data_IF_241576171996
#
_entry.id   IF_241576171996
#
_cell.length_a   1.000
_cell.length_b   1.000
_cell.length_c   1.000
_cell.angle_alpha   90.00
_cell.angle_beta   90.00
_cell.angle_gamma   90.00
#
_symmetry.space_group_name_H-M   'P 1'
#
loop_
_entity.id
_entity.type
_entity.pdbx_description
1 polymer ?
#
# COMPACT_ATOMS: atom_id res chain seq x y z
N UNK A 1 17.52 -26.63 2.74
CA UNK A 1 17.62 -26.92 1.48
C UNK A 1 15.91 -26.81 0.97
N UNK A 2 15.55 -26.16 0.15
CA UNK A 2 14.01 -26.05 -0.26
C UNK A 2 13.63 -25.57 -1.41
N UNK A 3 13.67 -26.39 -2.27
CA UNK A 3 13.58 -25.82 -3.91
C UNK A 3 12.51 -24.87 -3.95
N UNK A 4 13.04 -23.63 -4.85
CA UNK A 4 12.86 -22.89 -5.45
C UNK A 4 12.93 -22.71 -7.13
N UNK A 5 12.69 -24.28 -7.90
CA UNK A 5 12.96 -24.65 -9.23
C UNK A 5 11.88 -23.13 -9.63
N UNK A 6 12.39 -22.20 -10.12
CA UNK A 6 11.73 -21.53 -11.34
C UNK A 6 10.89 -22.33 -12.13
N UNK A 7 9.96 -22.25 -12.36
CA UNK A 7 9.08 -22.87 -13.31
C UNK A 7 9.07 -21.43 -14.84
N UNK A 8 10.24 -22.00 -15.48
CA UNK A 8 10.07 -20.93 -16.66
C UNK A 8 9.18 -22.19 -17.67
N UNK A 9 8.15 -21.18 -18.12
CA UNK A 9 7.34 -21.69 -19.25
C UNK A 9 7.72 -21.72 -20.65
N UNK A 10 9.00 -22.24 -21.07
CA UNK A 10 8.85 -22.34 -22.65
C UNK A 10 7.66 -22.36 -23.71
N UNK A 11 7.21 -21.52 -23.20
CA UNK A 11 5.90 -21.29 -24.81
C UNK A 11 5.62 -19.54 -24.90
N UNK A 12 6.13 -19.41 -26.00
CA UNK A 12 6.09 -18.50 -27.30
C UNK A 12 4.59 -17.60 -26.81
N UNK A 13 4.08 -17.30 -25.68
CA UNK A 13 2.63 -17.06 -25.85
C UNK A 13 3.39 -15.37 -26.62
N UNK A 14 2.57 -14.55 -27.36
CA UNK A 14 2.39 -13.93 -28.00
C UNK A 14 0.97 -12.86 -26.83
N UNK A 15 2.17 -12.02 -26.10
CA UNK A 15 1.39 -11.38 -24.93
C UNK A 15 1.19 -10.01 -26.33
N UNK A 16 -0.19 -9.24 -25.77
CA UNK A 16 -0.40 -7.58 -26.18
C UNK A 16 0.66 -6.61 -25.70
N UNK A 17 1.18 -6.01 -26.38
CA UNK A 17 2.01 -4.92 -25.86
C UNK A 17 1.55 -4.47 -24.57
N UNK A 18 0.24 -4.10 -24.04
CA UNK A 18 0.01 -3.60 -22.53
C UNK A 18 -0.08 -4.71 -21.60
N UNK A 19 0.00 -5.98 -22.03
CA UNK A 19 0.63 -7.17 -20.57
C UNK A 19 1.85 -7.52 -20.71
N UNK A 20 2.72 -7.20 -21.60
CA UNK A 20 4.23 -6.99 -21.82
C UNK A 20 5.00 -6.06 -20.95
N UNK A 21 4.22 -5.03 -20.81
CA UNK A 21 4.31 -3.99 -19.85
C UNK A 21 3.79 -3.73 -18.36
N UNK A 22 2.92 -4.42 -18.65
CA UNK A 22 1.95 -4.92 -17.23
C UNK A 22 3.55 -5.56 -16.54
N UNK A 23 3.48 -7.22 -16.85
CA UNK A 23 4.66 -7.95 -16.55
C UNK A 23 6.45 -7.49 -16.39
N UNK A 24 6.56 -6.24 -17.49
CA UNK A 24 7.48 -5.47 -16.94
C UNK A 24 7.72 -4.55 -15.88
N UNK A 25 6.53 -4.10 -15.70
CA UNK A 25 6.34 -2.94 -14.19
C UNK A 25 6.48 -3.98 -13.30
N UNK A 26 5.63 -5.56 -13.40
CA UNK A 26 5.97 -6.22 -11.91
C UNK A 26 7.29 -6.35 -11.16
N UNK A 27 7.87 -6.92 -12.91
CA UNK A 27 9.04 -7.55 -12.73
C UNK A 27 10.36 -6.67 -11.96
N UNK A 28 10.18 -5.07 -12.42
CA UNK A 28 10.83 -3.58 -11.87
C UNK A 28 10.48 -3.60 -10.66
N UNK A 29 9.05 -3.68 -10.29
CA UNK A 29 8.36 -3.51 -8.66
C UNK A 29 9.06 -4.57 -7.88
N UNK A 30 8.75 -5.35 -7.98
CA UNK A 30 10.06 -7.06 -7.34
C UNK A 30 11.37 -6.72 -7.04
N UNK A 31 11.96 -6.27 -8.40
CA UNK A 31 13.31 -7.02 -8.36
C UNK A 31 13.92 -5.05 -7.08
N UNK A 32 13.14 -4.13 -7.63
CA UNK A 32 13.22 -2.85 -6.36
C UNK A 32 12.89 -3.14 -4.69
N UNK A 33 12.00 -3.74 -4.46
CA UNK A 33 11.36 -3.89 -3.21
C UNK A 33 12.53 -5.46 -2.23
N UNK A 34 12.54 -5.76 -2.77
CA UNK A 34 13.99 -7.21 -2.93
C UNK A 34 15.18 -6.40 -2.85
N UNK A 35 15.71 -5.62 -3.60
CA UNK A 35 16.96 -4.53 -3.74
C UNK A 35 16.90 -3.63 -2.05
N UNK A 36 16.05 -3.33 -1.79
CA UNK A 36 15.36 -2.30 -0.37
C UNK A 36 15.70 -3.50 0.85
N UNK A 37 15.51 -4.67 0.89
CA UNK A 37 15.55 -5.25 1.72
C UNK A 37 17.57 -5.72 1.83
N UNK A 38 18.44 -5.60 0.80
CA UNK A 38 19.40 -6.37 1.10
C UNK A 38 20.61 -4.92 0.83
N UNK A 39 20.30 -3.39 0.78
CA UNK A 39 20.68 -2.57 0.66
C UNK A 39 19.87 -0.91 0.78
N UNK A 40 20.15 -0.15 1.60
CA UNK A 40 19.83 1.19 1.17
C UNK A 40 19.41 1.58 0.06
N UNK A 41 18.11 1.92 -0.13
CA UNK A 41 17.53 2.79 -0.74
C UNK A 41 18.40 3.77 -1.72
N UNK A 42 18.72 4.67 -1.10
CA UNK A 42 19.82 5.63 -1.79
C UNK A 42 20.73 5.05 -2.91
N UNK A 43 21.28 3.84 -2.48
CA UNK A 43 23.04 3.04 -2.71
C UNK A 43 22.18 2.26 -4.19
N UNK A 44 21.16 1.67 -4.29
CA UNK A 44 20.67 1.16 -5.70
C UNK A 44 20.40 1.94 -6.59
N UNK A 45 20.66 1.38 -7.76
CA UNK A 45 21.33 1.43 -9.00
C UNK A 45 20.15 1.38 -10.06
N UNK A 46 19.62 1.99 -10.98
CA UNK A 46 19.05 1.53 -12.14
C UNK A 46 19.63 0.80 -12.65
N UNK A 47 21.03 0.13 -12.68
CA UNK A 47 21.70 -0.95 -13.32
C UNK A 47 21.57 -2.24 -11.91
N UNK A 48 21.33 -2.08 -10.80
CA UNK A 48 20.91 -3.49 -10.15
C UNK A 48 19.70 -3.75 -10.09
N UNK A 49 18.97 -3.17 -10.12
CA UNK A 49 17.17 -2.97 -10.58
C UNK A 49 16.97 -3.68 -12.20
N UNK A 50 17.61 -3.27 -13.19
CA UNK A 50 17.07 -4.00 -13.93
C UNK A 50 18.06 -5.30 -14.44
N UNK A 51 19.19 -5.51 -14.28
CA UNK A 51 19.77 -6.51 -13.28
C UNK A 51 19.06 -7.41 -13.07
N UNK A 52 18.53 -7.32 -11.64
CA UNK A 52 17.53 -7.99 -10.74
C UNK A 52 15.93 -8.42 -11.50
N UNK A 53 15.56 -7.68 -12.52
CA UNK A 53 14.41 -7.93 -12.75
C UNK A 53 14.63 -8.58 -14.11
N UNK A 54 15.44 -8.62 -14.68
CA UNK A 54 15.99 -9.39 -15.77
C UNK A 54 15.47 -8.62 -17.17
N UNK A 55 15.26 -7.19 -17.10
CA UNK A 55 14.94 -6.45 -18.02
C UNK A 55 15.87 -5.86 -18.52
N UNK A 56 15.56 -5.48 -20.30
CA UNK A 56 16.60 -4.22 -20.83
C UNK A 56 16.24 -3.02 -20.16
N UNK A 57 17.27 -1.49 -20.30
CA UNK A 57 17.41 -0.84 -19.79
C UNK A 57 16.49 0.79 -20.42
N UNK A 58 16.24 -0.20 -21.81
CA UNK A 58 14.87 0.47 -23.03
C UNK A 58 13.72 0.20 -22.03
N UNK A 59 13.39 -1.12 -21.89
CA UNK A 59 12.36 -1.58 -21.01
C UNK A 59 11.52 -0.53 -19.91
N UNK A 60 13.24 -0.54 -19.38
CA UNK A 60 13.33 0.21 -17.82
C UNK A 60 12.20 1.36 -18.80
N UNK A 61 13.31 2.12 -19.08
CA UNK A 61 12.81 3.29 -19.04
C UNK A 61 11.89 3.65 -20.02
N UNK A 62 10.80 3.19 -20.38
CA UNK A 62 9.59 2.85 -21.35
C UNK A 62 8.66 2.76 -20.29
N UNK A 63 9.26 1.99 -18.74
CA UNK A 63 8.05 2.35 -17.96
C UNK A 63 8.34 3.23 -16.62
N UNK A 64 9.42 3.95 -16.50
CA UNK A 64 9.81 4.61 -15.57
C UNK A 64 10.93 5.65 -16.08
N UNK A 65 11.30 6.67 -15.52
CA UNK A 65 12.11 7.64 -15.32
C UNK A 65 12.89 7.70 -14.40
N UNK A 66 12.62 6.97 -13.40
CA UNK A 66 13.01 6.97 -12.01
C UNK A 66 13.26 6.20 -11.39
N UNK A 67 13.74 5.28 -10.28
CA UNK A 67 13.56 4.27 -8.66
C UNK A 67 12.22 4.82 -8.08
N UNK A 68 12.46 6.46 -8.15
CA UNK A 68 11.25 6.93 -6.98
C UNK A 68 9.74 7.18 -7.65
N UNK A 69 9.51 6.72 -8.77
CA UNK A 69 8.61 6.43 -9.76
C UNK A 69 8.20 4.81 -9.29
N UNK A 70 8.86 4.25 -9.23
CA UNK A 70 8.38 2.29 -9.11
C UNK A 70 7.58 2.86 -7.43
N UNK A 71 8.35 3.31 -6.29
CA UNK A 71 7.63 3.40 -5.41
C UNK A 71 6.32 4.04 -5.06
N UNK A 72 6.43 4.92 -6.07
CA UNK A 72 4.85 5.81 -6.40
C UNK A 72 4.05 4.69 -7.01
N UNK A 73 4.11 4.14 -7.82
CA UNK A 73 3.93 2.89 -8.28
C UNK A 73 2.94 1.94 -7.56
N UNK A 74 4.11 1.50 -6.63
CA UNK A 74 3.49 0.61 -5.45
C UNK A 74 2.83 1.33 -4.64
N UNK A 75 2.76 2.44 -3.85
CA UNK A 75 1.94 2.85 -3.43
C UNK A 75 0.41 3.11 -3.87
N UNK A 76 0.51 3.63 -5.04
CA UNK A 76 -0.88 3.83 -5.95
C UNK A 76 -1.52 2.31 -5.93
N UNK A 77 -0.78 1.29 -6.24
CA UNK A 77 -1.49 0.07 -6.28
C UNK A 77 -1.91 -0.56 -4.75
N UNK A 78 -1.23 -0.41 -4.08
CA UNK A 78 -1.65 -0.61 -2.68
C UNK A 78 -2.96 0.36 -2.11
N UNK A 79 -3.46 1.43 -2.93
CA UNK A 79 -4.10 2.49 -2.50
C UNK A 79 -5.88 2.31 -3.07
N UNK A 80 -5.28 2.08 -4.71
CA UNK A 80 -6.25 1.52 -5.57
C UNK A 80 -7.22 -0.20 -4.61
N UNK A 81 -6.08 -0.90 -4.47
CA UNK A 81 -6.32 -2.01 -3.92
C UNK A 81 -7.37 -1.58 -2.42
N UNK A 82 -7.06 -1.10 -1.32
CA UNK A 82 -7.48 -0.28 -0.10
C UNK A 82 -8.91 0.42 -0.27
N UNK A 83 -8.95 1.00 -1.59
CA UNK A 83 -10.01 2.01 -2.07
C UNK A 83 -11.10 0.82 -2.56
N UNK A 84 -10.54 -0.22 -3.38
CA UNK A 84 -11.66 -1.08 -4.02
C UNK A 84 -12.46 -2.35 -3.08
N UNK A 85 -11.53 -2.41 -1.92
CA UNK A 85 -11.88 -3.36 -0.99
C UNK A 85 -12.89 -2.58 0.09
N UNK A 86 -12.35 -1.12 0.71
CA UNK A 86 -13.26 -0.74 1.34
C UNK A 86 -14.86 0.13 0.88
N UNK A 87 -14.98 0.52 -0.50
CA UNK A 87 -15.90 0.89 -1.16
C UNK A 87 -17.05 0.13 -0.50
N UNK A 88 -17.42 -1.26 -0.35
CA UNK A 88 -18.60 -1.69 -0.36
C UNK A 88 -19.27 -1.34 1.25
N UNK A 89 -17.69 -0.90 2.26
CA UNK A 89 -18.28 -0.60 3.69
C UNK A 89 -18.32 1.05 4.00
N UNK A 90 -18.60 1.95 2.96
CA UNK A 90 -18.07 3.43 2.52
C UNK A 90 -19.37 3.84 2.72
N UNK A 91 -19.86 4.93 3.44
CA UNK A 91 -20.96 5.32 2.98
C UNK A 91 -20.24 6.75 1.66
N UNK A 92 -21.13 6.53 0.72
CA UNK A 92 -20.33 7.32 -0.57
C UNK A 92 -20.86 8.97 -0.37
N UNK A 93 -21.75 9.57 0.81
CA UNK A 93 -21.79 10.77 0.61
C UNK A 93 -20.61 11.61 1.68
N UNK A 94 -20.75 10.62 3.13
CA UNK A 94 -19.99 11.18 3.96
C UNK A 94 -18.36 10.77 4.30
N UNK A 95 -18.37 8.97 3.58
CA UNK A 95 -17.10 8.54 3.78
C UNK A 95 -16.76 7.63 5.09
N UNK A 96 -18.04 7.89 5.86
CA UNK A 96 -17.95 7.45 7.20
C UNK A 96 -18.48 5.68 7.07
N UNK A 97 -17.74 5.05 7.50
CA UNK A 97 -17.70 3.37 7.87
C UNK A 97 -19.06 2.88 7.77
N UNK A 98 -19.85 2.42 7.31
CA UNK A 98 -21.39 1.21 7.78
C UNK A 98 -21.71 0.41 8.57
N UNK A 99 -20.43 0.01 8.50
CA UNK A 99 -20.19 -1.18 9.47
C UNK A 99 -18.43 -1.20 10.03
N UNK A 100 -18.62 0.10 11.03
CA UNK A 100 -16.88 0.25 11.57
C UNK A 100 -16.42 -1.39 12.09
N UNK A 101 -17.25 -2.31 12.31
CA UNK A 101 -16.34 -3.06 12.92
C UNK A 101 -15.41 -4.11 11.51
N UNK A 102 -16.20 -4.09 10.89
CA UNK A 102 -16.47 -4.92 9.56
C UNK A 102 -14.87 -4.40 8.30
N UNK A 103 -15.27 -3.00 8.65
CA UNK A 103 -14.57 -1.84 7.75
C UNK A 103 -12.94 -1.83 8.68
N UNK A 104 -12.46 -2.03 9.50
CA UNK A 104 -11.67 -1.50 10.55
C UNK A 104 -10.69 -3.17 10.13
N UNK A 105 -11.59 -4.12 10.72
CA UNK A 105 -10.82 -5.25 10.05
C UNK A 105 -10.36 -5.78 8.37
N UNK A 106 -11.42 -5.51 7.58
CA UNK A 106 -10.81 -5.21 6.13
C UNK A 106 -9.37 -4.51 6.12
N UNK A 107 -9.73 -3.26 6.61
CA UNK A 107 -8.30 -2.56 6.53
C UNK A 107 -7.22 -3.00 7.04
N UNK A 108 -7.16 -4.15 8.31
CA UNK A 108 -6.12 -4.39 8.68
C UNK A 108 -5.88 -5.74 8.24
N UNK A 109 -6.61 -6.45 7.36
CA UNK A 109 -6.21 -8.02 6.70
C UNK A 109 -5.64 -7.38 5.46
N UNK A 110 -6.08 -6.14 4.81
CA UNK A 110 -5.21 -5.51 3.17
C UNK A 110 -3.79 -4.92 3.79
N UNK A 111 -3.53 -3.99 5.04
CA UNK A 111 -2.19 -4.07 5.23
C UNK A 111 -1.49 -4.89 6.07
N UNK A 112 -2.13 -6.08 6.91
CA UNK A 112 -1.12 -7.35 7.00
C UNK A 112 -0.57 -8.18 5.60
N UNK A 113 -1.66 -8.17 4.82
CA UNK A 113 -1.05 -8.92 3.39
C UNK A 113 0.13 -8.55 2.88
N UNK A 114 0.10 -7.15 2.51
CA UNK A 114 0.59 -6.21 1.86
C UNK A 114 2.02 -5.47 2.99
N UNK A 115 2.33 -6.17 3.78
CA UNK A 115 3.05 -5.89 5.09
C UNK A 115 4.14 -5.32 4.72
N UNK A 116 5.16 -6.48 3.50
CA UNK A 116 6.32 -6.40 3.05
C UNK A 116 6.65 -5.00 2.24
N UNK A 117 5.56 -4.80 1.47
CA UNK A 117 5.48 -3.23 0.59
C UNK A 117 4.89 -2.22 1.47
N UNK A 118 4.04 -2.30 2.39
CA UNK A 118 4.97 -1.11 3.59
C UNK A 118 6.45 -1.51 4.64
N UNK A 119 6.95 -1.99 4.81
CA UNK A 119 8.38 -1.83 5.30
C UNK A 119 9.39 -1.27 4.27
N UNK A 120 9.08 -1.94 3.01
CA UNK A 120 9.62 -1.73 1.90
C UNK A 120 10.19 0.11 2.38
N UNK A 121 8.64 0.73 1.95
CA UNK A 121 7.98 1.56 1.66
C UNK A 121 9.01 2.61 3.09
N UNK A 122 8.81 2.04 4.15
CA UNK A 122 9.59 2.79 5.74
C UNK A 122 10.97 2.66 5.57
N UNK A 123 11.40 1.81 5.11
CA UNK A 123 13.08 1.27 4.76
C UNK A 123 13.60 2.66 3.42
N UNK A 124 12.80 2.86 2.71
CA UNK A 124 12.95 3.63 1.68
C UNK A 124 12.75 5.35 2.31
N UNK A 125 12.02 5.30 3.08
CA UNK A 125 11.60 6.66 3.68
C UNK A 125 10.66 7.40 3.16
N UNK A 126 9.80 6.44 2.24
CA UNK A 126 9.09 6.55 1.34
C UNK A 126 7.51 6.65 2.34
N UNK A 127 7.20 6.02 3.33
CA UNK A 127 5.71 6.04 4.13
C UNK A 127 5.22 6.88 3.95
N UNK A 128 5.37 8.50 4.34
CA UNK A 128 4.94 9.28 3.98
C UNK A 128 3.44 9.73 2.65
N UNK A 129 3.78 9.02 1.88
CA UNK A 129 3.28 9.32 0.62
C UNK A 129 1.85 8.23 0.71
N UNK A 130 1.96 7.13 1.48
CA UNK A 130 0.67 6.61 1.50
C UNK A 130 -0.05 7.31 2.96
N UNK A 131 -0.09 8.53 3.35
CA UNK A 131 -0.98 9.26 4.22
C UNK A 131 -1.66 10.13 2.81
N UNK A 132 -0.77 10.17 2.55
CA UNK A 132 -1.21 11.47 1.28
C UNK A 132 -2.12 11.12 0.29
N UNK A 133 -1.71 9.86 -0.16
CA UNK A 133 -3.02 8.87 -1.19
C UNK A 133 -3.92 8.95 -0.68
N UNK A 134 -4.19 8.11 0.57
CA UNK A 134 -5.38 7.38 1.65
C UNK A 134 -6.18 8.95 1.41
N UNK A 135 -5.80 10.25 2.14
CA UNK A 135 -6.62 11.56 2.15
C UNK A 135 -6.89 11.42 0.66
N UNK A 136 -5.95 11.68 -0.02
CA UNK A 136 -6.77 12.12 -1.84
C UNK A 136 -7.83 11.21 -2.08
N UNK A 137 -7.34 9.56 -1.66
CA UNK A 137 -8.42 8.83 -2.59
C UNK A 137 -10.11 8.97 -1.44
N UNK A 138 -10.21 9.06 -0.13
CA UNK A 138 -11.18 9.37 0.90
C UNK A 138 -11.84 10.79 0.23
N UNK A 139 -11.01 11.60 -0.17
CA UNK A 139 -11.57 12.61 0.15
C UNK A 139 -12.10 12.85 -1.89
N UNK A 140 -11.80 12.21 -2.38
CA UNK A 140 -12.28 11.96 -3.97
C UNK A 140 -13.54 11.35 -3.57
N UNK A 141 -14.13 10.34 -3.07
CA UNK A 141 -14.99 9.34 -3.07
C UNK A 141 -15.76 9.57 -2.15
N UNK A 142 -16.62 11.05 -1.38
CA UNK A 142 -17.29 11.90 -0.82
C UNK A 142 -17.64 12.77 -1.70
N UNK A 143 -19.43 12.89 -1.81
CA UNK A 143 -19.99 13.93 -1.91
C UNK A 143 -20.30 15.01 -1.13
N UNK A 144 -19.97 14.89 0.08
CA UNK A 144 -19.83 16.04 1.31
C UNK A 144 -18.83 16.47 1.33
N UNK A 145 -18.65 18.00 0.58
CA UNK A 145 -17.39 18.35 0.56
C UNK A 145 -17.40 19.68 1.62
N UNK A 146 -18.09 19.29 2.89
CA UNK A 146 -18.37 20.66 3.81
C UNK A 146 -16.89 20.45 4.50
N UNK A 147 -16.66 21.30 5.09
CA UNK A 147 -15.23 21.59 6.17
C UNK A 147 -15.17 20.48 7.52
N UNK A 148 -16.64 20.15 8.14
CA UNK A 148 -16.52 19.27 8.98
C UNK A 148 -16.31 17.95 8.37
N UNK A 149 -16.92 17.98 7.40
CA UNK A 149 -16.30 16.04 6.83
C UNK A 149 -14.98 15.95 6.66
N UNK A 150 -14.70 16.96 5.74
CA UNK A 150 -12.91 17.13 5.36
C UNK A 150 -12.26 16.60 6.32
N UNK A 151 -12.13 17.68 7.60
CA UNK A 151 -11.28 17.59 8.67
C UNK A 151 -11.58 16.44 9.17
N UNK A 152 -12.78 15.72 9.31
CA UNK A 152 -12.94 14.65 9.87
C UNK A 152 -12.54 13.17 9.22
N UNK A 153 -12.65 13.28 7.92
CA UNK A 153 -11.76 12.46 7.00
C UNK A 153 -10.09 12.31 7.37
N UNK A 154 -9.43 13.42 7.37
CA UNK A 154 -8.16 13.69 7.82
C UNK A 154 -7.75 13.07 8.84
N UNK A 155 -8.58 13.65 10.20
CA UNK A 155 -8.85 13.14 11.65
C UNK A 155 -9.06 11.44 11.31
N UNK A 156 -9.91 10.58 10.81
CA UNK A 156 -9.54 9.35 10.74
C UNK A 156 -9.05 8.57 10.07
N UNK A 157 -8.53 8.77 9.29
CA UNK A 157 -7.61 8.56 8.35
C UNK A 157 -5.76 8.97 8.92
N UNK A 158 -5.65 9.64 9.46
CA UNK A 158 -4.22 10.04 10.15
C UNK A 158 -4.61 9.40 11.15
N UNK A 159 -5.88 8.92 12.39
CA UNK A 159 -5.49 7.95 13.35
C UNK A 159 -5.26 6.80 13.46
N UNK A 160 -6.08 6.15 12.25
CA UNK A 160 -6.21 4.32 11.32
C UNK A 160 -4.63 4.46 10.87
N UNK A 161 -4.09 5.30 10.09
CA UNK A 161 -3.08 5.29 9.79
C UNK A 161 -1.62 5.09 10.61
N UNK A 162 -1.99 6.26 11.71
CA UNK A 162 -0.56 5.91 12.59
C UNK A 162 -1.05 4.82 13.68
N UNK A 163 -2.19 3.97 13.92
CA UNK A 163 -2.34 3.23 14.69
C UNK A 163 -2.03 1.92 14.06
N UNK A 164 -1.67 1.79 12.56
CA UNK A 164 -1.54 0.78 11.90
C UNK A 164 -0.30 0.72 11.83
N UNK A 165 0.19 1.79 11.60
CA UNK A 165 1.78 2.25 11.28
C UNK A 165 2.78 1.62 12.68
N UNK A 166 2.28 1.89 13.74
CA UNK A 166 2.87 1.29 15.25
C UNK A 166 2.96 -0.43 14.89
N UNK A 167 1.65 -0.51 14.78
CA UNK A 167 1.46 -2.13 14.90
C UNK A 167 1.86 -2.93 14.40
N UNK A 168 2.65 -2.76 13.00
CA UNK A 168 3.06 -3.75 11.91
C UNK A 168 4.35 -3.34 12.29
N UNK A 169 4.95 -2.87 13.00
CA UNK A 169 6.47 -2.19 13.51
C UNK A 169 6.25 -2.92 15.23
N UNK A 170 5.42 -3.47 15.91
CA UNK A 170 5.27 -3.79 17.16
C UNK A 170 5.75 -5.58 17.45
N UNK A 171 6.65 -5.36 18.04
CA UNK A 171 6.77 -6.98 18.73
C UNK A 171 6.43 -7.01 20.60
N UNK A 172 5.83 -8.31 21.06
CA UNK A 172 5.08 -8.83 19.82
C UNK A 172 3.78 -8.42 18.93
N UNK A 173 3.56 -8.66 18.30
CA UNK A 173 2.73 -8.68 17.00
C UNK A 173 0.99 -9.46 17.42
N UNK A 174 0.20 -8.07 17.16
CA UNK A 174 -1.25 -8.33 18.17
C UNK A 174 -2.21 -9.18 17.13
N UNK A 175 -2.86 -9.73 16.93
CA UNK A 175 -3.97 -10.13 16.36
C UNK A 175 -4.49 -9.28 15.45
N UNK A 176 -5.15 -9.55 13.62
CA UNK A 176 -5.79 -8.58 13.50
C UNK A 176 -7.63 -8.27 14.15
N UNK A 177 -7.86 -9.53 14.89
CA UNK A 177 -9.04 -9.35 15.52
C UNK A 177 -8.83 -8.52 16.87
N UNK A 178 -7.51 -8.72 17.85
CA UNK A 178 -7.39 -7.82 19.05
C UNK A 178 -7.14 -6.29 18.70
N UNK A 179 -6.68 -5.85 17.42
CA UNK A 179 -6.46 -4.43 17.04
C UNK A 179 -7.78 -3.77 16.34
N UNK A 180 -8.38 -4.73 15.49
CA UNK A 180 -10.18 -4.11 15.52
C UNK A 180 -10.71 -4.03 17.13
N UNK A 181 -10.51 -4.78 17.79
CA UNK A 181 -11.73 -4.29 19.24
C UNK A 181 -10.78 -3.08 19.92
N UNK A 182 -9.87 -2.91 19.72
CA UNK A 182 -8.83 -1.59 20.26
C UNK A 182 -8.96 -0.12 19.85
N UNK A 183 -9.78 -0.57 18.52
CA UNK A 183 -9.88 0.32 17.23
C UNK A 183 -11.21 0.97 17.72
N UNK A 184 -11.92 -0.58 17.41
CA UNK A 184 -13.81 -0.03 17.78
C UNK A 184 -13.88 0.91 19.59
N UNK A 185 -12.90 0.26 20.61
CA UNK A 185 -12.94 1.01 21.51
C UNK A 185 -12.65 2.43 22.08
N UNK A 186 -11.37 2.10 21.22
CA UNK A 186 -11.11 4.41 21.02
C UNK A 186 -12.10 4.96 20.18
N UNK A 187 -12.58 4.54 19.03
CA UNK A 187 -13.32 5.29 18.37
C UNK A 187 -14.68 5.66 18.82
N UNK A 188 -15.39 4.53 19.75
CA UNK A 188 -16.27 4.93 20.73
C UNK A 188 -16.60 5.11 22.13
N UNK A 189 -15.13 5.70 22.65
CA UNK A 189 -15.38 6.47 23.78
C UNK A 189 -14.61 8.08 23.50
N UNK A 190 -16.09 8.80 23.97
CA UNK A 190 -15.62 9.93 24.10
C UNK A 190 -14.72 11.39 24.58
N UNK A 191 -14.01 11.71 23.73
CA UNK A 191 -12.99 12.41 24.10
C UNK A 191 -13.85 13.46 25.71
N UNK A 192 -13.45 12.74 26.32
CA UNK A 192 -14.15 13.40 27.65
C UNK A 192 -13.36 14.67 28.10
N UNK A 193 -14.47 15.50 28.30
CA UNK A 193 -14.34 16.63 28.73
C UNK A 193 -13.62 16.58 30.26
N UNK A 194 -12.56 16.87 30.48
CA UNK A 194 -12.12 17.07 32.04
C UNK A 194 -12.44 18.99 32.45
#
# INVERSE_FOLDING_TARGET
>A
MSDYQLLIPNTSKHYSNKETNRLTREAICTALVLLIKEQQFCKITITDIVKRAGVSRTAYYSNYSSKQEILIDLVNSLIFEINQKLLPYTDERTGKAKEPKKFIKVLFEIFYQRRDIYITLIDAKFNYIILDRLNDIMLANVLDKSDENIYRIYFNVGALYNIFSKWIQSDPFKTIDEMTEICLKIYHTPMSEK
#
